data_IF_179013857997
#
_entry.id   IF_179013857997
#
_cell.length_a   1.000
_cell.length_b   1.000
_cell.length_c   1.000
_cell.angle_alpha   90.00
_cell.angle_beta   90.00
_cell.angle_gamma   90.00
#
_symmetry.space_group_name_H-M   'P 1'
#
loop_
_entity.id
_entity.type
_entity.pdbx_description
1 polymer ?
#
# COMPACT_ATOMS: atom_id res chain seq x y z
N UNK A 1 20.51 -37.85 -19.89
CA UNK A 1 20.08 -37.26 -21.01
C UNK A 1 19.19 -36.76 -20.41
N UNK A 2 18.74 -35.16 -20.01
CA UNK A 2 17.89 -34.40 -19.94
C UNK A 2 17.73 -33.43 -20.73
N UNK A 3 16.72 -33.39 -21.81
CA UNK A 3 15.86 -32.75 -22.51
C UNK A 3 15.74 -31.60 -22.11
N UNK A 4 16.77 -30.26 -22.22
CA UNK A 4 16.02 -28.91 -21.83
C UNK A 4 15.53 -28.66 -23.12
N UNK A 5 14.08 -28.13 -22.43
CA UNK A 5 13.02 -27.36 -23.62
C UNK A 5 12.56 -25.97 -23.43
N UNK A 6 13.68 -25.63 -24.45
CA UNK A 6 13.70 -23.81 -24.93
C UNK A 6 12.63 -23.75 -25.45
N UNK A 7 11.48 -23.12 -24.56
CA UNK A 7 10.97 -22.41 -24.96
C UNK A 7 11.43 -19.97 -25.01
N UNK A 8 11.48 -19.82 -25.90
CA UNK A 8 12.12 -17.89 -26.40
C UNK A 8 11.35 -17.26 -26.26
N UNK A 9 10.91 -16.50 -25.55
CA UNK A 9 10.09 -15.36 -26.25
C UNK A 9 10.78 -13.87 -25.56
N UNK A 10 11.22 -13.39 -25.97
CA UNK A 10 11.65 -11.83 -25.99
C UNK A 10 11.46 -11.43 -24.20
N UNK A 11 12.47 -11.93 -23.55
CA UNK A 11 12.93 -10.87 -21.94
C UNK A 11 13.95 -11.29 -21.65
N UNK A 12 15.06 -10.42 -21.10
CA UNK A 12 15.89 -10.69 -19.98
C UNK A 12 15.41 -11.82 -19.11
N UNK A 13 15.99 -12.95 -19.36
CA UNK A 13 15.39 -13.57 -17.97
C UNK A 13 16.81 -13.66 -17.29
N UNK A 14 16.32 -13.23 -16.04
CA UNK A 14 17.03 -13.35 -14.68
C UNK A 14 17.20 -14.94 -14.19
N UNK A 15 18.26 -15.82 -14.14
CA UNK A 15 18.18 -16.98 -13.69
C UNK A 15 18.69 -16.97 -11.99
N UNK A 16 18.21 -17.58 -10.79
CA UNK A 16 18.62 -18.08 -9.93
C UNK A 16 19.16 -18.96 -9.76
N UNK A 17 20.27 -19.70 -9.50
CA UNK A 17 20.76 -20.89 -9.67
C UNK A 17 20.36 -21.27 -7.95
N UNK A 18 19.82 -22.53 -7.60
CA UNK A 18 19.87 -23.45 -6.58
C UNK A 18 20.31 -24.13 -6.64
N UNK A 19 21.29 -24.93 -5.64
CA UNK A 19 22.00 -26.17 -5.39
C UNK A 19 21.69 -27.06 -5.07
N UNK A 20 21.11 -28.14 -5.77
CA UNK A 20 20.43 -29.52 -5.54
C UNK A 20 20.57 -29.76 -4.00
N UNK A 21 21.94 -29.82 -3.34
CA UNK A 21 21.86 -29.77 -1.95
C UNK A 21 21.21 -29.19 -0.85
N UNK A 22 20.68 -28.02 -1.12
CA UNK A 22 19.76 -27.24 -0.60
C UNK A 22 18.01 -27.91 -0.69
N UNK A 23 18.01 -28.90 -1.56
CA UNK A 23 16.59 -29.12 -2.00
C UNK A 23 16.57 -30.83 -1.24
N UNK A 24 17.98 -31.07 -0.70
CA UNK A 24 17.76 -32.72 -0.16
C UNK A 24 16.69 -32.99 1.06
N UNK A 25 15.29 -33.62 0.90
CA UNK A 25 14.38 -33.81 1.55
C UNK A 25 13.03 -33.02 0.81
N UNK A 26 13.32 -32.35 0.11
CA UNK A 26 11.90 -31.69 -1.07
C UNK A 26 11.28 -32.37 -1.43
N UNK A 27 10.34 -32.76 -1.17
CA UNK A 27 9.42 -33.30 -2.15
C UNK A 27 8.62 -32.79 -3.33
N UNK A 28 8.33 -33.41 -4.15
CA UNK A 28 7.80 -32.40 -5.72
C UNK A 28 6.86 -31.48 -5.05
N UNK A 29 5.81 -31.68 -4.58
CA UNK A 29 4.74 -30.43 -4.20
C UNK A 29 5.84 -29.07 -2.99
N UNK A 30 6.82 -29.83 -2.53
CA UNK A 30 7.55 -29.16 -1.95
C UNK A 30 8.06 -27.70 -2.35
N UNK A 31 9.25 -28.32 -3.97
CA UNK A 31 10.00 -28.10 -4.86
C UNK A 31 9.00 -26.99 -5.37
N UNK A 32 7.83 -27.09 -5.68
CA UNK A 32 6.43 -26.36 -6.74
C UNK A 32 6.19 -25.20 -5.82
N UNK A 33 5.68 -25.11 -4.66
CA UNK A 33 5.27 -24.47 -3.40
C UNK A 33 6.41 -23.24 -3.23
N UNK A 34 7.92 -24.12 -2.97
CA UNK A 34 8.98 -22.94 -2.66
C UNK A 34 9.20 -22.09 -3.97
N UNK A 35 9.15 -22.51 -5.29
CA UNK A 35 9.50 -21.81 -6.28
C UNK A 35 8.35 -21.01 -6.80
N UNK A 36 6.99 -21.12 -6.01
CA UNK A 36 5.51 -20.46 -6.64
C UNK A 36 6.68 -18.59 -5.19
N UNK A 37 6.36 -19.23 -3.90
CA UNK A 37 6.98 -18.57 -3.26
C UNK A 37 8.12 -17.29 -2.94
N UNK A 38 9.20 -17.96 -4.03
CA UNK A 38 10.50 -17.53 -4.66
C UNK A 38 9.79 -16.14 -5.08
N UNK A 39 8.79 -16.59 -6.32
CA UNK A 39 8.56 -15.79 -7.77
C UNK A 39 7.62 -14.82 -6.69
N UNK A 40 6.80 -15.11 -6.38
CA UNK A 40 5.77 -14.20 -5.50
C UNK A 40 6.97 -12.94 -4.53
N UNK A 41 7.26 -13.37 -3.89
CA UNK A 41 8.73 -12.41 -2.85
C UNK A 41 9.47 -11.66 -3.96
N UNK A 42 9.67 -12.24 -5.21
CA UNK A 42 10.78 -11.49 -6.45
C UNK A 42 9.60 -10.42 -6.74
N UNK A 43 8.36 -10.93 -7.23
CA UNK A 43 7.37 -9.82 -7.67
C UNK A 43 6.99 -8.79 -6.64
N UNK A 44 6.98 -9.07 -5.69
CA UNK A 44 6.80 -8.11 -4.34
C UNK A 44 7.95 -7.09 -4.49
N UNK A 45 9.59 -7.68 -4.49
CA UNK A 45 10.87 -6.78 -3.92
C UNK A 45 10.96 -5.92 -5.47
N UNK A 46 10.34 -6.62 -6.48
CA UNK A 46 10.28 -5.95 -7.96
C UNK A 46 9.30 -4.58 -7.62
N UNK A 47 8.12 -4.64 -7.10
CA UNK A 47 7.28 -3.63 -7.12
C UNK A 47 7.30 -2.55 -5.99
N UNK A 48 8.14 -3.44 -5.37
CA UNK A 48 8.51 -2.36 -3.91
C UNK A 48 9.97 -1.19 -4.28
N UNK A 49 10.91 -1.95 -4.82
CA UNK A 49 11.97 -1.44 -5.10
C UNK A 49 11.59 -0.33 -6.77
N UNK A 50 10.65 -0.47 -7.49
CA UNK A 50 10.11 0.27 -8.32
C UNK A 50 9.40 2.13 -7.59
N UNK A 51 8.51 1.39 -6.17
CA UNK A 51 7.88 2.15 -5.34
C UNK A 51 8.64 2.93 -4.64
N UNK A 52 9.87 2.21 -4.30
CA UNK A 52 11.18 3.41 -3.96
C UNK A 52 11.45 4.74 -4.81
N UNK A 53 11.83 3.98 -5.66
CA UNK A 53 12.23 4.65 -7.21
C UNK A 53 11.55 5.58 -7.22
N UNK A 54 9.88 5.61 -7.66
CA UNK A 54 8.79 6.30 -8.13
C UNK A 54 9.18 7.40 -6.73
N UNK A 55 9.49 7.14 -5.46
CA UNK A 55 9.11 7.96 -4.56
C UNK A 55 10.38 9.12 -4.34
N UNK A 56 11.06 9.06 -4.86
CA UNK A 56 12.79 9.46 -4.50
C UNK A 56 12.89 10.21 -6.28
N UNK A 57 12.42 10.13 -7.30
CA UNK A 57 12.27 10.67 -8.28
C UNK A 57 11.30 10.82 -9.09
N UNK A 58 10.51 12.04 -8.57
CA UNK A 58 9.24 12.37 -9.13
C UNK A 58 9.48 13.42 -10.11
N UNK A 59 10.85 13.35 -10.67
CA UNK A 59 11.04 14.10 -12.05
C UNK A 59 10.60 12.62 -13.25
N UNK A 60 10.27 13.47 -14.33
CA UNK A 60 9.94 12.32 -15.51
C UNK A 60 11.30 11.54 -16.08
N UNK A 61 12.40 11.49 -15.07
CA UNK A 61 13.45 10.74 -15.85
C UNK A 61 13.33 9.19 -16.28
N UNK A 62 14.32 8.49 -16.68
CA UNK A 62 14.23 7.41 -17.36
C UNK A 62 14.15 6.53 -16.02
N UNK A 63 13.63 5.64 -15.33
CA UNK A 63 13.89 4.80 -14.09
C UNK A 63 15.16 4.64 -14.02
N UNK A 64 15.38 4.40 -12.82
CA UNK A 64 16.51 3.73 -12.84
C UNK A 64 17.20 3.00 -11.05
N UNK A 65 16.45 1.58 -11.12
CA UNK A 65 16.21 0.73 -9.77
C UNK A 65 18.23 0.67 -9.11
N UNK A 66 18.55 0.90 -8.27
CA UNK A 66 19.62 0.95 -7.63
C UNK A 66 19.82 -0.23 -7.08
N UNK A 67 21.01 -0.71 -6.61
CA UNK A 67 21.26 -1.82 -5.56
C UNK A 67 20.93 -1.74 -4.01
N UNK A 68 20.99 0.15 -3.98
CA UNK A 68 20.39 0.72 -2.50
C UNK A 68 19.11 0.47 -2.11
N UNK A 69 18.33 0.34 -3.38
CA UNK A 69 16.64 0.21 -3.78
C UNK A 69 16.06 -1.26 -3.11
N UNK A 70 16.92 -1.67 -3.92
CA UNK A 70 16.89 -3.45 -3.96
C UNK A 70 17.07 -3.34 -2.46
N UNK A 71 17.72 -3.18 -1.80
CA UNK A 71 17.87 -3.73 -0.20
C UNK A 71 17.19 -2.76 0.56
N UNK A 72 16.63 -1.52 0.43
CA UNK A 72 16.03 -1.11 0.97
C UNK A 72 14.21 -1.57 0.96
N UNK A 73 13.77 -2.34 -0.35
CA UNK A 73 13.13 -2.91 -0.72
C UNK A 73 12.64 -4.54 -0.12
N UNK A 74 13.68 -4.84 0.04
CA UNK A 74 13.84 -5.92 0.63
C UNK A 74 13.49 -6.23 2.50
N UNK A 75 13.77 -5.21 3.41
CA UNK A 75 13.82 -4.97 4.59
C UNK A 75 12.04 -4.48 4.32
N UNK A 76 11.56 -3.85 3.68
CA UNK A 76 10.17 -3.57 3.93
C UNK A 76 9.40 -4.88 3.77
N UNK A 77 9.33 -5.40 2.32
CA UNK A 77 8.88 -6.77 1.91
C UNK A 77 9.37 -7.90 3.07
N UNK A 78 10.19 -8.38 3.77
CA UNK A 78 10.62 -9.11 4.65
C UNK A 78 10.12 -8.53 6.55
N UNK A 79 10.03 -7.13 6.69
CA UNK A 79 8.98 -6.63 8.14
C UNK A 79 7.45 -6.31 7.69
N UNK A 80 7.17 -6.83 6.60
CA UNK A 80 5.81 -6.31 6.31
C UNK A 80 5.63 -4.89 5.77
N UNK A 81 6.42 -4.22 6.09
CA UNK A 81 6.60 -2.70 5.95
C UNK A 81 5.79 -2.40 4.50
N UNK A 82 5.29 -2.82 4.05
CA UNK A 82 4.86 -2.81 2.59
C UNK A 82 3.42 -1.79 2.66
N UNK A 83 3.92 -0.42 2.22
CA UNK A 83 2.82 0.49 2.60
C UNK A 83 1.85 0.61 1.30
N UNK A 84 0.80 -0.19 1.38
CA UNK A 84 0.18 -0.19 0.66
C UNK A 84 -0.03 1.64 -0.34
N UNK A 85 -0.27 2.37 -1.51
CA UNK A 85 -0.14 3.32 -2.13
C UNK A 85 -1.92 3.66 -1.50
N UNK A 86 -1.92 5.03 -0.82
CA UNK A 86 -2.94 5.52 -0.16
C UNK A 86 -3.38 6.15 -1.85
N UNK A 87 -4.63 5.74 -1.86
CA UNK A 87 -5.88 6.68 -3.27
C UNK A 87 -6.10 8.35 -2.55
N UNK A 88 -6.04 8.99 -3.46
CA UNK A 88 -6.01 10.33 -3.62
C UNK A 88 -7.19 11.09 -3.07
N UNK A 89 -8.32 10.05 -3.29
CA UNK A 89 -9.44 10.15 -3.00
C UNK A 89 -9.27 10.16 -1.16
N UNK A 90 -8.57 9.23 -0.75
CA UNK A 90 -8.90 9.29 1.47
C UNK A 90 -8.08 11.04 1.64
N UNK A 91 -6.97 11.15 0.82
CA UNK A 91 -6.86 12.49 1.14
C UNK A 91 -7.32 13.86 1.20
N UNK A 92 -8.70 13.53 0.33
CA UNK A 92 -9.41 15.06 0.05
C UNK A 92 -10.38 14.74 0.95
N UNK A 93 -10.94 13.34 1.39
CA UNK A 93 -12.28 13.25 2.31
C UNK A 93 -11.78 13.78 4.06
N UNK A 94 -10.21 13.79 3.77
CA UNK A 94 -9.58 14.02 5.32
C UNK A 94 -9.95 15.37 5.43
N UNK A 95 -8.84 16.71 4.47
CA UNK A 95 -9.12 18.08 4.43
C UNK A 95 -10.81 17.96 4.57
N UNK A 96 -11.59 17.65 3.71
CA UNK A 96 -13.01 18.12 3.47
C UNK A 96 -13.40 17.65 5.72
N UNK A 97 -13.25 16.54 6.18
CA UNK A 97 -13.64 16.57 7.17
C UNK A 97 -13.20 17.07 8.21
N UNK A 98 -11.87 17.36 8.14
CA UNK A 98 -10.89 18.87 9.33
C UNK A 98 -11.98 19.63 8.84
N UNK A 99 -12.56 20.56 7.99
CA UNK A 99 -13.20 21.39 7.61
C UNK A 99 -14.60 21.36 8.44
N UNK A 100 -14.99 20.64 7.65
CA UNK A 100 -16.80 20.32 8.89
C UNK A 100 -16.73 20.42 10.07
N UNK A 101 -15.41 19.30 10.98
CA UNK A 101 -15.20 19.62 12.04
C UNK A 101 -14.93 20.94 13.02
N UNK A 102 -14.35 21.57 11.80
CA UNK A 102 -14.29 23.32 12.76
C UNK A 102 -15.66 24.25 12.17
N UNK A 103 -16.52 23.77 11.38
CA UNK A 103 -17.78 24.48 10.79
C UNK A 103 -18.54 24.15 12.30
N UNK A 104 -18.74 23.07 12.54
CA UNK A 104 -19.09 22.82 13.60
C UNK A 104 -18.98 23.40 14.92
N UNK A 105 -17.50 24.08 15.14
CA UNK A 105 -17.35 24.59 16.55
C UNK A 105 -17.65 25.94 16.37
N UNK A 106 -17.28 26.53 14.77
CA UNK A 106 -17.71 27.28 14.81
C UNK A 106 -19.12 28.05 15.12
N UNK A 107 -20.30 27.31 14.54
CA UNK A 107 -21.48 27.11 14.73
C UNK A 107 -22.19 26.92 15.99
N UNK A 108 -21.36 26.36 16.94
CA UNK A 108 -21.56 26.44 18.28
C UNK A 108 -22.01 27.77 18.78
N UNK A 109 -23.38 28.05 19.10
CA UNK A 109 -23.85 29.09 19.85
C UNK A 109 -25.02 28.69 21.31
N UNK A 110 -24.40 28.92 22.30
CA UNK A 110 -24.32 28.38 23.47
C UNK A 110 -26.29 28.94 23.58
N UNK A 111 -26.20 30.44 23.21
CA UNK A 111 -27.84 30.96 22.83
C UNK A 111 -28.73 30.75 22.24
N UNK A 112 -28.14 30.01 21.34
CA UNK A 112 -29.23 29.76 20.00
C UNK A 112 -29.25 28.23 20.47
N UNK A 113 -28.30 27.53 21.10
CA UNK A 113 -28.69 26.13 21.61
C UNK A 113 -29.96 25.76 22.64
N UNK A 114 -30.51 26.93 22.93
CA UNK A 114 -31.90 26.69 23.89
C UNK A 114 -33.12 26.66 23.21
N UNK A 115 -33.42 27.21 21.75
CA UNK A 115 -34.20 26.99 20.69
C UNK A 115 -34.31 25.12 20.44
N UNK A 116 -35.21 24.79 20.47
CA UNK A 116 -35.36 23.64 20.23
C UNK A 116 -35.12 23.04 18.85
N UNK A 117 -35.41 23.43 17.92
CA UNK A 117 -35.17 23.41 16.69
C UNK A 117 -34.00 23.53 16.02
N UNK A 118 -32.90 24.35 16.74
CA UNK A 118 -31.30 24.76 16.55
C UNK A 118 -30.77 23.56 17.14
N UNK A 119 -31.23 23.09 18.26
CA UNK A 119 -30.92 21.92 18.80
C UNK A 119 -30.78 20.81 17.83
N UNK A 120 -31.71 20.51 17.72
CA UNK A 120 -32.07 19.53 16.90
C UNK A 120 -31.08 18.97 15.92
N UNK A 121 -31.01 20.24 14.69
CA UNK A 121 -30.39 20.57 13.55
C UNK A 121 -28.85 20.60 14.05
N UNK A 122 -28.63 21.07 15.18
CA UNK A 122 -27.04 20.89 15.59
C UNK A 122 -26.51 19.80 15.77
N UNK A 123 -27.39 18.52 16.67
CA UNK A 123 -27.05 17.52 16.90
C UNK A 123 -26.74 16.58 15.55
N UNK A 124 -27.72 16.87 14.72
CA UNK A 124 -27.51 16.06 13.59
C UNK A 124 -26.31 16.39 12.53
N UNK A 125 -26.06 17.66 12.94
CA UNK A 125 -24.73 18.11 11.85
C UNK A 125 -23.85 17.36 12.50
N UNK A 126 -23.04 17.73 13.84
CA UNK A 126 -22.59 16.83 14.70
C UNK A 126 -22.35 15.48 14.61
N UNK A 127 -23.52 14.47 14.69
CA UNK A 127 -23.53 13.46 14.50
C UNK A 127 -22.57 13.05 12.69
N UNK A 128 -23.44 13.91 11.74
CA UNK A 128 -22.84 14.00 10.63
C UNK A 128 -21.37 13.81 10.42
N UNK A 129 -20.79 14.88 11.36
CA UNK A 129 -19.29 15.74 11.09
C UNK A 129 -18.82 14.10 11.71
N UNK A 130 -18.86 13.74 13.15
CA UNK A 130 -18.14 12.39 13.32
C UNK A 130 -18.27 11.21 13.01
N UNK A 131 -19.36 10.92 12.34
CA UNK A 131 -19.43 9.65 11.20
C UNK A 131 -18.58 9.84 10.05
N UNK A 132 -18.32 11.25 9.51
CA UNK A 132 -17.68 11.47 8.50
C UNK A 132 -15.57 11.29 8.57
N UNK A 133 -15.73 11.95 9.71
CA UNK A 133 -14.24 11.97 10.49
C UNK A 133 -13.89 10.45 10.91
N UNK A 134 -14.95 9.46 11.48
CA UNK A 134 -14.60 8.07 11.71
C UNK A 134 -14.34 7.40 10.54
N UNK A 135 -15.07 7.19 9.55
CA UNK A 135 -15.10 6.47 8.06
C UNK A 135 -13.79 7.43 7.83
N UNK A 136 -13.65 8.44 7.48
CA UNK A 136 -11.80 9.43 6.80
C UNK A 136 -11.18 8.92 8.00
N UNK A 137 -10.97 7.89 8.72
CA UNK A 137 -9.95 7.93 9.92
C UNK A 137 -9.79 5.83 9.64
N UNK A 138 -10.75 5.26 9.40
CA UNK A 138 -10.69 4.18 9.18
C UNK A 138 -10.51 3.87 7.90
N UNK A 139 -10.49 4.44 7.06
CA UNK A 139 -10.53 4.76 5.41
C UNK A 139 -8.75 4.52 5.19
N UNK A 140 -8.22 5.17 6.29
CA UNK A 140 -6.50 5.71 6.15
C UNK A 140 -5.75 4.39 6.13
#
# INVERSE_FOLDING_TARGET
>A
MLKCNKLSLLGNMMQIDIEDRNLLGFNQPAKDELKKSATDFIDELIKESNRIESSRNPSSGNPQITSGMVTDATVFVRRGLIQPKKKIRVKVLRVISAIVSLLVGIIYDATKLQDKTYMLIFIVVVAIAIISVTISTIME
#
